data_IF_515373303798
#
_entry.id   IF_515373303798
#
_cell.length_a   1.000
_cell.length_b   1.000
_cell.length_c   1.000
_cell.angle_alpha   90.00
_cell.angle_beta   90.00
_cell.angle_gamma   90.00
#
_symmetry.space_group_name_H-M   'P 1'
#
loop_
_entity.id
_entity.type
_entity.pdbx_description
1 polymer ?
#
# COMPACT_ATOMS: atom_id res chain seq x y z
N UNK A 1 -9.34 6.30 -9.77
CA UNK A 1 -8.21 6.75 -8.38
C UNK A 1 -7.43 7.79 -8.99
N UNK A 2 -7.29 9.06 -8.22
CA UNK A 2 -6.23 10.34 -8.38
C UNK A 2 -4.63 9.83 -8.10
N UNK A 3 -3.67 9.84 -8.18
CA UNK A 3 -2.42 9.71 -7.99
C UNK A 3 -1.59 10.67 -7.77
N UNK A 4 -1.38 10.76 -6.27
CA UNK A 4 -0.30 12.53 -6.31
C UNK A 4 0.66 12.00 -5.63
N UNK A 5 1.86 12.45 -6.29
CA UNK A 5 3.27 12.70 -5.59
C UNK A 5 3.25 13.43 -4.20
N UNK A 6 4.19 12.59 -3.39
CA UNK A 6 4.17 13.28 -2.15
C UNK A 6 5.58 13.81 -2.13
N UNK A 7 6.44 14.21 -0.99
CA UNK A 7 7.54 14.29 -0.89
C UNK A 7 8.61 13.05 -0.33
N UNK A 8 9.72 13.17 -0.30
CA UNK A 8 10.75 11.96 -0.36
C UNK A 8 10.57 11.51 1.12
N UNK A 9 10.29 10.27 1.06
CA UNK A 9 9.52 9.61 2.07
C UNK A 9 11.10 9.44 3.34
N UNK A 10 12.37 9.10 3.04
CA UNK A 10 13.38 8.40 3.63
C UNK A 10 14.13 9.71 4.27
N UNK A 11 14.85 9.68 5.11
CA UNK A 11 15.96 10.51 5.48
C UNK A 11 17.51 9.42 5.05
N UNK A 12 18.70 10.67 4.55
CA UNK A 12 19.76 9.69 4.37
C UNK A 12 20.34 8.95 5.15
N UNK A 13 19.89 8.98 6.57
CA UNK A 13 20.35 7.99 7.60
C UNK A 13 19.73 6.24 7.14
N UNK A 14 18.20 6.38 6.96
CA UNK A 14 17.67 5.31 6.82
C UNK A 14 18.08 4.38 5.48
N UNK A 15 17.81 5.54 4.01
CA UNK A 15 18.65 5.04 3.26
C UNK A 15 19.64 3.99 3.48
N UNK A 16 20.81 4.86 3.92
CA UNK A 16 22.05 3.98 3.99
C UNK A 16 21.66 2.95 5.20
N UNK A 17 21.14 2.62 5.90
CA UNK A 17 21.06 1.54 6.54
C UNK A 17 20.42 0.89 5.63
N UNK A 18 19.07 1.10 4.73
CA UNK A 18 18.78 -0.15 3.67
C UNK A 18 19.62 -0.16 2.93
N UNK A 19 20.41 0.44 1.95
CA UNK A 19 21.71 -0.32 1.38
C UNK A 19 22.18 -1.42 2.00
N UNK A 20 22.93 -0.95 3.05
CA UNK A 20 24.03 -2.20 4.49
C UNK A 20 23.11 -3.27 4.28
N UNK A 21 21.72 -3.17 4.76
CA UNK A 21 20.97 -4.34 4.51
C UNK A 21 20.93 -5.42 2.92
N UNK A 22 20.90 -4.76 2.09
CA UNK A 22 20.87 -4.67 0.71
C UNK A 22 22.17 -5.59 0.57
N UNK A 23 23.19 -4.97 0.95
CA UNK A 23 24.84 -5.30 0.93
C UNK A 23 24.99 -6.43 1.47
N UNK A 24 24.69 -6.87 2.61
CA UNK A 24 24.35 -7.84 3.87
C UNK A 24 23.84 -9.27 3.14
N UNK A 25 22.45 -9.14 2.05
CA UNK A 25 21.68 -10.38 1.69
C UNK A 25 22.48 -10.36 0.55
N UNK A 26 23.41 -9.94 -0.19
CA UNK A 26 24.15 -10.01 -1.76
C UNK A 26 23.44 -9.55 -2.98
N UNK A 27 22.65 -8.25 -2.50
CA UNK A 27 21.43 -7.67 -3.32
C UNK A 27 22.04 -6.96 -4.37
N UNK A 28 22.16 -6.45 -5.60
CA UNK A 28 23.41 -6.09 -6.22
C UNK A 28 22.77 -4.43 -6.38
N UNK A 29 21.84 -3.86 -4.98
CA UNK A 29 21.12 -2.76 -4.97
C UNK A 29 22.47 -1.28 -4.78
N UNK A 30 22.36 -0.46 -5.83
CA UNK A 30 23.48 0.42 -5.81
C UNK A 30 22.97 2.37 -5.11
N UNK A 31 21.31 2.42 -5.35
CA UNK A 31 20.88 3.29 -4.94
C UNK A 31 19.41 3.03 -4.64
N UNK A 32 19.47 3.72 -3.78
CA UNK A 32 17.74 3.73 -3.34
C UNK A 32 17.36 5.15 -3.32
N UNK A 33 16.10 5.90 -4.06
CA UNK A 33 15.61 6.65 -3.61
C UNK A 33 14.05 6.10 -2.99
N UNK A 34 13.34 7.18 -2.42
CA UNK A 34 11.84 6.49 -1.76
C UNK A 34 11.19 7.98 -2.07
N UNK A 35 9.43 8.00 -2.28
CA UNK A 35 8.81 8.95 -1.82
C UNK A 35 7.62 8.61 -1.49
N UNK A 36 6.97 9.61 -1.03
CA UNK A 36 5.00 9.24 -0.40
C UNK A 36 4.26 9.15 -1.64
N UNK A 37 3.43 8.35 -1.78
CA UNK A 37 2.33 8.53 -2.95
C UNK A 37 1.14 8.09 -2.03
N UNK A 38 0.28 9.11 -2.97
CA UNK A 38 -0.77 9.05 -2.29
C UNK A 38 -2.03 8.93 -3.30
N UNK A 39 -3.18 8.19 -2.92
CA UNK A 39 -3.79 7.68 -3.69
C UNK A 39 -5.12 7.94 -3.40
N UNK A 40 -6.05 8.79 -3.74
CA UNK A 40 -7.17 9.58 -3.77
C UNK A 40 -8.47 8.54 -4.92
N UNK A 41 -9.31 8.05 -3.69
CA UNK A 41 -10.67 7.61 -4.39
C UNK A 41 -11.69 8.39 -4.30
N UNK A 42 -12.27 9.00 -5.87
CA UNK A 42 -13.16 9.97 -5.69
C UNK A 42 -14.70 9.30 -6.28
N UNK A 43 -15.48 9.88 -5.50
CA UNK A 43 -16.57 10.02 -5.94
C UNK A 43 -17.57 10.61 -7.01
N UNK A 44 -16.68 11.83 -7.14
CA UNK A 44 -17.40 12.65 -8.05
C UNK A 44 -15.66 13.18 -8.58
N UNK A 45 -15.64 13.58 -9.76
CA UNK A 45 -14.36 15.04 -10.32
C UNK A 45 -14.50 15.83 -9.67
N UNK A 46 -13.25 16.07 -9.12
CA UNK A 46 -12.84 17.62 -8.58
C UNK A 46 -12.75 18.51 -9.79
N UNK A 47 -13.23 20.00 -9.21
CA UNK A 47 -12.82 20.75 -10.32
C UNK A 47 -11.19 21.36 -9.97
N UNK A 48 -11.02 22.36 -10.45
CA UNK A 48 -9.51 22.86 -10.39
C UNK A 48 -8.87 23.28 -8.71
N UNK A 49 -9.93 24.11 -8.17
CA UNK A 49 -9.74 24.70 -6.78
C UNK A 49 -9.37 23.50 -5.86
N UNK A 50 -10.34 22.23 -5.87
CA UNK A 50 -10.26 21.57 -5.17
C UNK A 50 -9.15 20.68 -4.97
N UNK A 51 -9.19 20.69 -6.53
CA UNK A 51 -7.97 19.60 -7.15
C UNK A 51 -6.10 19.93 -6.19
N UNK A 52 -6.41 21.39 -6.25
CA UNK A 52 -4.94 22.21 -5.94
C UNK A 52 -5.64 22.21 -4.43
N UNK A 53 -6.71 22.44 -4.01
CA UNK A 53 -6.33 22.30 -2.36
C UNK A 53 -6.15 20.92 -1.41
N UNK A 54 -6.28 19.52 -2.70
CA UNK A 54 -5.68 18.22 -1.95
C UNK A 54 -4.69 18.03 -2.46
N UNK A 55 -4.32 18.72 -3.08
CA UNK A 55 -2.40 18.89 -3.68
C UNK A 55 -1.65 19.24 -2.28
N UNK A 56 -2.22 20.50 -2.11
CA UNK A 56 -1.73 21.40 -0.91
C UNK A 56 -2.07 20.38 0.81
N UNK A 57 -3.14 20.14 0.99
CA UNK A 57 -2.74 19.25 2.10
C UNK A 57 -1.96 17.60 2.51
N UNK A 58 -1.94 16.85 1.15
CA UNK A 58 -1.14 15.95 0.40
C UNK A 58 0.42 16.28 0.30
N UNK A 59 0.94 17.46 0.59
CA UNK A 59 2.23 18.04 0.26
C UNK A 59 3.09 18.22 1.54
N UNK A 60 3.38 17.55 2.67
CA UNK A 60 3.87 17.39 4.05
C UNK A 60 5.07 16.73 3.79
N UNK A 61 4.94 17.09 5.65
CA UNK A 61 6.97 16.40 5.62
C UNK A 61 8.05 17.41 5.93
N UNK A 62 9.67 16.62 6.00
CA UNK A 62 10.46 17.17 6.16
C UNK A 62 10.26 17.87 4.39
N UNK A 63 11.27 19.13 4.42
CA UNK A 63 11.57 19.65 3.02
C UNK A 63 13.13 18.89 2.86
N UNK A 64 13.08 17.27 2.62
CA UNK A 64 13.92 16.78 1.92
C UNK A 64 14.21 16.93 0.44
N UNK A 65 15.10 17.21 -0.44
CA UNK A 65 16.16 17.26 -2.05
C UNK A 65 15.51 16.23 -2.21
N UNK A 66 14.44 16.63 -3.04
CA UNK A 66 13.33 15.94 -4.67
C UNK A 66 14.29 15.75 -5.34
N UNK A 67 14.01 14.08 -5.89
CA UNK A 67 15.15 13.57 -6.73
C UNK A 67 14.27 13.35 -8.17
N UNK A 68 14.86 13.10 -9.56
CA UNK A 68 13.86 12.37 -10.48
C UNK A 68 14.08 11.24 -10.36
N UNK A 69 13.04 10.66 -10.45
CA UNK A 69 12.71 8.69 -10.14
C UNK A 69 13.55 8.71 -11.20
N UNK A 70 14.49 7.24 -10.93
CA UNK A 70 14.94 6.48 -11.78
C UNK A 70 15.16 5.07 -10.82
N UNK A 71 15.17 3.95 -12.08
CA UNK A 71 15.35 3.00 -11.74
C UNK A 71 13.93 2.09 -11.58
N UNK A 72 13.93 0.74 -10.49
CA UNK A 72 12.72 0.31 -10.48
C UNK A 72 11.99 0.73 -9.72
N UNK A 73 10.66 0.92 -9.95
CA UNK A 73 9.42 1.22 -9.14
C UNK A 73 9.51 0.02 -8.17
N UNK A 74 9.59 0.25 -7.21
CA UNK A 74 8.42 -0.41 -5.92
C UNK A 74 7.79 0.19 -5.09
N UNK A 75 6.41 -0.24 -5.71
CA UNK A 75 5.04 0.48 -4.66
C UNK A 75 4.98 -0.95 -3.26
N UNK A 76 4.95 0.21 -1.97
CA UNK A 76 4.80 -0.40 -0.66
C UNK A 76 3.37 0.20 -0.66
N UNK A 77 2.30 -0.71 -0.42
CA UNK A 77 0.98 -0.17 0.23
C UNK A 77 0.58 -1.07 1.38
N UNK A 78 -0.70 -0.33 2.18
CA UNK A 78 -0.85 -1.26 2.65
C UNK A 78 -1.98 -2.95 2.37
N UNK A 79 -2.27 -3.82 2.58
CA UNK A 79 -2.76 -4.79 2.20
C UNK A 79 -4.27 -4.55 1.31
N UNK A 80 -4.76 -4.94 0.22
CA UNK A 80 -5.97 -4.89 0.23
C UNK A 80 -6.97 -5.65 0.96
N UNK A 81 -7.59 -4.73 1.26
CA UNK A 81 -9.04 -5.33 2.04
C UNK A 81 -8.67 -4.53 3.44
N UNK A 82 -7.53 -3.86 3.84
CA UNK A 82 -7.23 -3.30 4.97
C UNK A 82 -7.14 -1.63 4.44
N UNK A 83 -7.56 -1.28 5.19
CA UNK A 83 -7.98 0.39 6.19
C UNK A 83 -6.45 1.11 6.80
N UNK A 84 -5.45 2.04 6.63
CA UNK A 84 -4.71 2.48 7.42
C UNK A 84 -5.08 3.19 8.18
N UNK A 85 -4.38 3.71 9.70
CA UNK A 85 -5.06 4.38 10.42
C UNK A 85 -4.79 6.15 9.83
N UNK A 86 -4.04 5.91 9.29
CA UNK A 86 -3.60 7.23 7.83
C UNK A 86 -4.62 7.74 7.22
N UNK A 87 -5.18 6.71 6.47
CA UNK A 87 -6.09 6.91 5.18
C UNK A 87 -7.37 7.35 6.05
N UNK A 88 -7.68 6.78 7.39
CA UNK A 88 -8.81 7.16 8.07
C UNK A 88 -8.92 9.05 8.39
N UNK A 89 -7.79 9.46 9.11
CA UNK A 89 -7.66 10.40 9.32
C UNK A 89 -7.29 11.36 7.91
N UNK A 90 -6.45 11.22 7.28
CA UNK A 90 -6.55 11.66 5.72
C UNK A 90 -7.62 12.15 5.24
N UNK A 91 -8.66 10.94 5.44
CA UNK A 91 -9.76 11.22 4.53
C UNK A 91 -10.78 12.51 5.39
N UNK A 92 -10.68 12.20 6.73
CA UNK A 92 -10.73 13.15 7.78
C UNK A 92 -10.84 14.61 7.42
N UNK A 93 -9.44 14.38 7.44
CA UNK A 93 -8.94 15.68 6.88
C UNK A 93 -9.66 16.61 5.75
N UNK A 94 -9.65 15.52 4.72
CA UNK A 94 -9.92 16.06 3.29
C UNK A 94 -11.38 16.51 3.53
N UNK A 95 -12.25 15.69 4.21
CA UNK A 95 -14.04 15.82 4.11
C UNK A 95 -13.75 17.56 5.41
N UNK A 96 -13.27 17.58 5.70
CA UNK A 96 -13.34 19.07 6.78
C UNK A 96 -12.61 19.90 6.22
N UNK A 97 -12.14 20.07 5.10
CA UNK A 97 -11.38 21.35 4.27
C UNK A 97 -12.76 21.30 2.87
N UNK A 98 -13.76 20.39 2.96
CA UNK A 98 -14.93 20.51 2.12
C UNK A 98 -14.70 19.76 1.12
N UNK A 99 -13.41 19.05 0.87
CA UNK A 99 -13.77 17.76 -0.25
C UNK A 99 -14.44 16.37 -0.13
N UNK A 100 -15.74 17.09 -0.18
CA UNK A 100 -16.30 15.40 -0.10
C UNK A 100 -16.49 14.55 -1.08
N UNK A 101 -15.74 14.74 -2.41
CA UNK A 101 -15.76 14.34 -3.08
C UNK A 101 -15.18 13.00 -2.76
N UNK A 102 -13.93 12.96 -1.72
CA UNK A 102 -12.64 12.10 -1.76
C UNK A 102 -13.51 10.88 -1.38
N UNK A 103 -14.24 10.19 -1.82
CA UNK A 103 -14.46 8.68 -0.73
C UNK A 103 -13.42 8.36 0.21
N UNK A 104 -12.14 7.72 -0.22
CA UNK A 104 -10.93 7.36 0.34
C UNK A 104 -9.37 8.02 0.15
N UNK A 105 -8.87 8.53 0.93
CA UNK A 105 -7.40 8.66 0.63
C UNK A 105 -6.34 7.80 1.90
N UNK A 106 -5.66 6.75 0.79
CA UNK A 106 -4.53 5.83 1.09
C UNK A 106 -3.06 6.63 0.71
N UNK A 107 -1.71 5.89 1.18
CA UNK A 107 -1.04 6.51 1.21
C UNK A 107 0.09 4.94 1.25
N UNK A 108 1.02 4.86 -0.29
CA UNK A 108 2.32 3.76 -0.50
C UNK A 108 3.54 4.73 0.09
N UNK A 109 4.15 3.82 -0.36
CA UNK A 109 5.98 4.65 -0.27
C UNK A 109 6.33 4.38 -1.44
N UNK A 110 6.51 4.74 -2.69
CA UNK A 110 7.58 4.10 -4.30
C UNK A 110 8.91 4.46 -4.09
N UNK A 111 9.34 2.89 -3.85
CA UNK A 111 10.51 3.15 -3.94
C UNK A 111 11.44 2.61 -5.14
N UNK A 112 12.51 3.41 -5.63
CA UNK A 112 13.02 3.44 -7.37
C UNK A 112 14.43 3.01 -6.95
N UNK A 113 14.37 2.18 -6.93
CA UNK A 113 15.69 1.28 -6.85
C UNK A 113 16.70 1.16 -8.48
N UNK A 114 17.83 1.38 -8.12
CA UNK A 114 19.16 1.42 -9.01
C UNK A 114 19.76 0.08 -8.68
N UNK A 115 20.05 -0.74 -9.76
CA UNK A 115 21.19 -1.97 -9.58
C UNK A 115 22.33 -2.12 -10.77
N UNK A 116 23.37 -2.44 -10.02
CA UNK A 116 24.36 -2.87 -10.37
C UNK A 116 24.76 -3.77 -11.49
N UNK A 117 23.71 -4.54 -11.31
CA UNK A 117 23.38 -6.40 -12.62
C UNK A 117 21.94 -6.16 -12.54
N UNK A 118 21.48 -6.93 -13.88
CA UNK A 118 19.72 -7.59 -13.54
C UNK A 118 19.53 -8.61 -12.06
N UNK A 119 18.38 -8.11 -11.73
CA UNK A 119 17.77 -8.77 -10.37
C UNK A 119 17.37 -10.42 -10.95
N UNK A 120 17.53 -11.19 -10.48
CA UNK A 120 17.00 -12.58 -10.55
C UNK A 120 15.45 -12.30 -9.67
N UNK A 121 14.33 -12.86 -10.06
CA UNK A 121 13.39 -13.73 -9.42
C UNK A 121 13.13 -13.44 -7.84
N UNK A 122 14.28 -14.79 -7.63
CA UNK A 122 14.63 -15.30 -6.25
C UNK A 122 15.02 -13.79 -5.33
N UNK A 123 15.72 -13.18 -5.84
CA UNK A 123 16.38 -11.81 -5.15
C UNK A 123 15.38 -10.58 -5.05
N UNK A 124 14.27 -11.05 -5.87
CA UNK A 124 13.12 -9.78 -5.82
C UNK A 124 12.29 -10.28 -4.98
N UNK A 125 12.17 -11.13 -4.09
CA UNK A 125 11.87 -11.60 -2.97
C UNK A 125 12.18 -11.07 -1.71
N UNK A 126 14.00 -11.50 -1.33
CA UNK A 126 14.69 -10.90 -1.15
C UNK A 126 14.80 -9.86 -0.80
N UNK A 127 14.59 -8.83 -1.64
CA UNK A 127 15.00 -6.89 -1.44
C UNK A 127 12.91 -6.91 -1.15
N UNK A 128 11.95 -7.32 -1.28
CA UNK A 128 10.60 -6.82 -1.13
C UNK A 128 10.73 -7.38 0.49
N UNK A 129 11.28 -8.02 0.99
CA UNK A 129 11.02 -8.47 2.71
C UNK A 129 11.67 -7.57 3.43
N UNK A 130 12.94 -7.01 2.51
CA UNK A 130 14.20 -5.50 3.28
C UNK A 130 13.23 -4.21 3.52
N UNK A 131 11.76 -4.43 2.40
CA UNK A 131 11.33 -2.84 2.49
C UNK A 131 10.06 -2.72 2.96
N UNK A 132 9.12 -4.05 3.02
CA UNK A 132 8.09 -3.68 3.55
C UNK A 132 7.71 -4.41 5.02
N UNK A 133 6.25 -4.20 6.05
CA UNK A 133 5.87 -5.68 6.67
C UNK A 133 4.97 -6.16 6.26
N UNK A 134 5.76 -7.67 5.79
CA UNK A 134 4.65 -8.58 5.31
C UNK A 134 3.31 -9.35 5.76
N UNK A 135 2.84 -8.63 7.14
CA UNK A 135 1.92 -9.06 7.45
C UNK A 135 1.13 -7.60 7.67
N UNK A 136 1.20 -6.61 7.22
CA UNK A 136 -0.02 -5.24 6.84
C UNK A 136 0.26 -4.62 5.79
N UNK A 137 1.52 -5.03 5.30
CA UNK A 137 1.84 -4.32 3.86
C UNK A 137 2.38 -5.36 2.95
N UNK A 138 2.25 -4.79 1.02
CA UNK A 138 2.23 -5.84 -0.32
C UNK A 138 3.09 -4.77 -0.98
N UNK A 139 4.02 -4.93 -1.73
CA UNK A 139 5.04 -4.89 -2.81
C UNK A 139 4.18 -4.68 -4.27
N UNK A 140 3.72 -3.70 -4.50
CA UNK A 140 3.62 -3.63 -6.15
C UNK A 140 4.56 -2.84 -7.18
N UNK A 141 4.63 -3.57 -8.72
CA UNK A 141 5.47 -3.34 -9.66
C UNK A 141 4.97 -1.93 -10.42
N UNK A 142 3.89 -1.58 -9.81
CA UNK A 142 3.33 -0.44 -10.62
C UNK A 142 2.07 -0.04 -9.98
N UNK A 143 2.06 1.68 -10.40
CA UNK A 143 0.66 2.33 -9.26
C UNK A 143 -0.37 1.85 -9.90
N UNK A 144 -0.73 1.28 -11.00
CA UNK A 144 -2.00 0.51 -11.02
C UNK A 144 -2.90 -0.36 -10.47
N UNK A 145 -2.05 -0.86 -9.86
CA UNK A 145 -1.64 -2.57 -8.98
C UNK A 145 -2.57 -1.82 -7.85
N UNK A 146 -2.32 -0.47 -7.47
CA UNK A 146 -2.76 0.42 -6.22
C UNK A 146 -4.62 0.13 -6.16
N UNK A 147 -4.79 0.26 -7.51
CA UNK A 147 -6.45 -0.13 -7.48
C UNK A 147 -7.52 -0.52 -6.40
N UNK A 148 -6.57 -2.11 -6.53
CA UNK A 148 -7.06 -2.78 -5.61
C UNK A 148 -7.06 -2.41 -4.44
N UNK A 149 -6.73 -1.46 -3.65
CA UNK A 149 -7.09 -0.94 -2.07
C UNK A 149 -8.46 -0.19 -2.67
N UNK A 150 -8.76 0.18 -3.18
CA UNK A 150 -10.45 0.42 -3.69
C UNK A 150 -11.55 -0.44 -3.94
N UNK A 151 -11.31 -1.46 -3.86
CA UNK A 151 -12.30 -2.73 -4.59
C UNK A 151 -13.46 -2.67 -3.40
N UNK A 152 -14.57 -2.66 -3.93
CA UNK A 152 -16.03 -2.47 -3.17
C UNK A 152 -16.05 -4.23 -3.62
N UNK A 153 -15.83 -4.74 -2.68
CA UNK A 153 -16.84 -5.93 -2.36
C UNK A 153 -18.40 -5.73 -1.87
N UNK A 154 -19.65 -6.71 -2.32
CA UNK A 154 -20.62 -6.75 -2.09
C UNK A 154 -20.75 -7.77 -0.95
N UNK A 155 -21.90 -7.03 -0.27
CA UNK A 155 -21.94 -8.51 1.40
C UNK A 155 -22.18 -9.91 0.95
N UNK A 156 -21.01 -10.24 1.72
CA UNK A 156 -21.18 -11.79 1.51
C UNK A 156 -22.50 -12.55 1.96
N UNK A 157 -23.07 -13.20 1.38
CA UNK A 157 -24.35 -14.21 1.86
C UNK A 157 -24.49 -14.88 3.38
N UNK A 158 -25.32 -14.94 4.39
CA UNK A 158 -25.33 -15.90 5.16
C UNK A 158 -24.92 -17.19 4.71
N UNK A 159 -24.13 -18.34 5.26
CA UNK A 159 -23.54 -19.65 5.54
C UNK A 159 -24.60 -19.84 6.18
N UNK A 160 -25.06 -21.45 5.91
CA UNK A 160 -26.02 -22.26 6.69
C UNK A 160 -25.39 -23.21 6.53
N UNK A 161 -24.86 -24.09 8.07
CA UNK A 161 -24.55 -25.57 7.91
C UNK A 161 -25.44 -26.43 8.33
N UNK A 162 -25.98 -27.38 6.70
CA UNK A 162 -26.89 -28.42 6.79
C UNK A 162 -26.79 -29.64 7.72
N UNK A 163 -26.93 -29.05 9.32
CA UNK A 163 -26.92 -30.29 10.32
C UNK A 163 -28.16 -31.64 10.17
N UNK A 164 -29.29 -30.67 9.81
CA UNK A 164 -30.28 -32.09 9.35
C UNK A 164 -30.15 -33.08 7.92
N UNK A 165 -29.01 -32.70 7.25
CA UNK A 165 -29.23 -33.45 5.97
C UNK A 165 -28.01 -34.52 6.69
N UNK A 166 -26.82 -34.10 7.12
CA UNK A 166 -25.81 -34.32 7.33
C UNK A 166 -25.06 -35.09 8.92
N UNK A 167 -26.21 -34.74 9.97
CA UNK A 167 -25.97 -34.98 11.19
C UNK A 167 -24.83 -34.01 11.89
N UNK A 168 -24.10 -35.21 12.73
CA UNK A 168 -23.17 -34.53 13.47
C UNK A 168 -21.85 -34.13 12.19
N UNK A 169 -21.50 -35.07 11.01
CA UNK A 169 -20.48 -34.51 10.39
C UNK A 169 -20.62 -33.54 9.48
N UNK A 170 -21.62 -32.76 9.45
CA UNK A 170 -21.51 -31.32 9.19
C UNK A 170 -21.07 -30.68 9.91
N UNK A 171 -21.14 -31.28 10.85
CA UNK A 171 -20.51 -29.83 12.50
C UNK A 171 -18.93 -30.20 12.65
N UNK A 172 -18.40 -31.03 12.47
CA UNK A 172 -17.06 -31.36 12.20
C UNK A 172 -16.51 -31.27 11.19
N UNK A 173 -17.17 -31.28 10.15
CA UNK A 173 -16.56 -30.17 8.63
C UNK A 173 -16.33 -28.68 9.00
N UNK A 174 -17.57 -28.53 9.64
CA UNK A 174 -17.69 -26.83 9.73
C UNK A 174 -16.53 -26.23 10.98
N UNK A 175 -16.09 -27.31 12.30
CA UNK A 175 -15.01 -27.01 13.27
C UNK A 175 -13.58 -26.82 12.32
N UNK A 176 -13.36 -27.70 11.31
CA UNK A 176 -12.20 -27.78 10.70
C UNK A 176 -11.94 -26.08 9.81
N UNK A 177 -13.52 -26.25 8.76
CA UNK A 177 -13.07 -25.25 7.96
C UNK A 177 -13.31 -23.54 8.19
N UNK A 178 -14.11 -23.73 9.56
CA UNK A 178 -14.07 -22.28 10.41
C UNK A 178 -13.23 -22.39 11.56
N UNK A 179 -12.22 -23.19 12.08
CA UNK A 179 -11.56 -23.30 12.65
C UNK A 179 -11.68 -23.15 14.14
N UNK A 180 -13.22 -23.48 14.65
CA UNK A 180 -13.72 -23.39 15.87
C UNK A 180 -13.31 -23.89 17.03
N UNK A 181 -12.45 -24.62 16.54
CA UNK A 181 -11.77 -25.33 18.04
C UNK A 181 -12.68 -26.32 19.01
N UNK A 182 -13.93 -26.92 18.34
CA UNK A 182 -14.51 -27.50 19.06
C UNK A 182 -14.78 -28.88 19.17
#
# INVERSE_FOLDING_TARGET
>A
MEILRGSPALSTFRITKLLSLCQQQQLPVTDIYAEYVHFAELGAPLNQDDRQKLSQLLHYGPSLTEQQPAGQLLLVTPRPGTISPWSSKATDIAHNCGLQQVIRLERGIAYYIIYSSPLDISKLDDLSVILHDRMVEIVWTSFKQAESLFMHHKPAPMVRIEILKNGRHALELANIELGLAL
#
